data_IF_075879300634
#
_entry.id   IF_075879300634
#
_cell.length_a   1.000
_cell.length_b   1.000
_cell.length_c   1.000
_cell.angle_alpha   90.00
_cell.angle_beta   90.00
_cell.angle_gamma   90.00
#
_symmetry.space_group_name_H-M   'P 1'
#
loop_
_entity.id
_entity.type
_entity.pdbx_description
1 polymer ?
#
# COMPACT_ATOMS: atom_id res chain seq x y z
N UNK A 1 -26.63 53.95 -50.55
CA UNK A 1 -26.67 52.09 -50.80
C UNK A 1 -25.50 51.92 -50.68
N UNK A 2 -25.02 51.29 -48.94
CA UNK A 2 -23.83 50.62 -48.64
C UNK A 2 -24.39 48.86 -48.36
N UNK A 3 -24.30 47.95 -49.02
CA UNK A 3 -24.39 46.19 -48.66
C UNK A 3 -23.39 46.34 -48.20
N UNK A 4 -24.08 45.82 -46.51
CA UNK A 4 -23.34 45.49 -45.67
C UNK A 4 -23.08 43.91 -46.22
N UNK A 5 -22.60 42.91 -46.37
CA UNK A 5 -22.56 41.95 -47.05
C UNK A 5 -22.33 40.72 -45.59
N UNK A 6 -23.57 40.23 -44.62
CA UNK A 6 -23.58 39.21 -44.26
C UNK A 6 -23.11 38.03 -44.37
N UNK A 7 -21.62 37.89 -44.90
CA UNK A 7 -21.18 36.42 -44.96
C UNK A 7 -21.43 35.74 -43.48
N UNK A 8 -22.20 35.10 -42.83
CA UNK A 8 -22.46 34.17 -41.82
C UNK A 8 -21.28 33.26 -42.18
N UNK A 9 -20.43 32.65 -42.10
CA UNK A 9 -19.37 31.38 -42.11
C UNK A 9 -20.21 30.54 -41.40
N UNK A 10 -20.76 29.43 -42.02
CA UNK A 10 -21.32 28.58 -41.41
C UNK A 10 -19.88 27.71 -41.44
N UNK A 11 -20.11 27.75 -40.35
CA UNK A 11 -19.36 26.86 -39.79
C UNK A 11 -19.59 25.02 -39.74
N UNK A 12 -19.32 24.68 -41.18
CA UNK A 12 -19.46 23.80 -41.56
C UNK A 12 -19.02 22.95 -39.98
N UNK A 13 -20.47 21.88 -39.83
CA UNK A 13 -20.47 21.22 -38.34
C UNK A 13 -19.69 19.99 -38.71
N UNK A 14 -18.05 19.81 -38.99
CA UNK A 14 -17.67 18.53 -39.19
C UNK A 14 -17.49 17.89 -37.78
N UNK A 15 -18.82 17.05 -37.64
CA UNK A 15 -18.99 16.63 -36.65
C UNK A 15 -18.45 14.99 -36.90
N UNK A 16 -17.01 14.37 -36.48
CA UNK A 16 -16.76 13.85 -35.98
C UNK A 16 -17.17 12.43 -35.15
N UNK A 17 -17.97 13.19 -34.27
CA UNK A 17 -18.40 12.98 -33.26
C UNK A 17 -20.15 12.35 -34.14
N UNK A 18 -20.54 11.92 -35.42
CA UNK A 18 -21.61 11.18 -35.75
C UNK A 18 -21.40 9.72 -35.35
N UNK A 19 -19.40 9.26 -35.73
CA UNK A 19 -19.28 8.03 -34.70
C UNK A 19 -19.48 7.80 -33.61
N UNK A 20 -20.37 6.43 -33.21
CA UNK A 20 -21.01 6.06 -32.18
C UNK A 20 -19.42 5.98 -31.40
N UNK A 21 -19.60 6.95 -29.73
CA UNK A 21 -18.60 6.90 -28.53
C UNK A 21 -17.76 5.47 -28.77
N UNK A 22 -18.48 4.47 -28.52
CA UNK A 22 -17.04 3.31 -28.56
C UNK A 22 -16.75 2.92 -29.51
N UNK A 23 -16.97 3.29 -30.89
CA UNK A 23 -15.68 3.43 -31.64
C UNK A 23 -14.55 4.11 -31.81
N UNK A 24 -15.17 5.38 -31.33
CA UNK A 24 -14.54 6.88 -30.98
C UNK A 24 -13.29 6.42 -29.95
N UNK A 25 -13.99 5.46 -28.54
CA UNK A 25 -13.03 4.94 -28.45
C UNK A 25 -12.01 4.31 -28.45
N UNK A 26 -12.66 3.35 -29.18
CA UNK A 26 -11.59 1.91 -29.90
C UNK A 26 -10.66 2.99 -30.97
N UNK A 27 -10.89 3.80 -31.44
CA UNK A 27 -9.80 3.77 -32.52
C UNK A 27 -8.83 5.06 -31.64
N UNK A 28 -9.28 5.67 -30.70
CA UNK A 28 -8.26 6.09 -29.49
C UNK A 28 -7.59 5.67 -28.73
N UNK A 29 -8.04 4.45 -28.49
CA UNK A 29 -7.53 3.16 -28.03
C UNK A 29 -5.98 3.14 -28.54
N UNK A 30 -6.21 3.19 -29.92
CA UNK A 30 -4.81 2.59 -30.96
C UNK A 30 -3.85 3.51 -31.33
N UNK A 31 -4.52 4.75 -30.51
CA UNK A 31 -3.07 5.87 -30.72
C UNK A 31 -1.68 5.65 -29.59
N UNK A 32 -0.74 5.80 -29.84
CA UNK A 32 0.36 6.54 -28.48
C UNK A 32 -0.16 7.82 -27.80
N UNK A 33 -0.09 7.66 -26.68
CA UNK A 33 0.22 8.32 -25.72
C UNK A 33 0.28 10.35 -26.24
N UNK A 34 1.21 10.46 -27.01
CA UNK A 34 1.61 11.81 -27.96
C UNK A 34 0.33 11.91 -28.55
N UNK A 35 0.09 10.90 -29.31
CA UNK A 35 -1.21 11.33 -30.30
C UNK A 35 -2.47 11.85 -29.68
N UNK A 36 -3.13 11.19 -28.50
CA UNK A 36 -4.00 11.70 -28.04
C UNK A 36 -3.36 12.77 -27.43
N UNK A 37 -2.29 13.43 -27.05
CA UNK A 37 -2.49 14.56 -26.44
C UNK A 37 -2.27 15.79 -27.86
N UNK A 38 -1.89 15.59 -28.65
CA UNK A 38 -2.33 16.30 -29.71
C UNK A 38 -3.95 16.40 -30.24
N UNK A 39 -4.58 15.25 -30.24
CA UNK A 39 -6.02 15.40 -30.44
C UNK A 39 -6.78 15.75 -29.53
N UNK A 40 -6.43 16.51 -28.06
CA UNK A 40 -6.73 17.33 -27.34
C UNK A 40 -6.88 18.24 -27.45
N UNK A 41 -5.77 18.85 -28.10
CA UNK A 41 -5.64 20.40 -28.47
C UNK A 41 -6.08 20.53 -29.52
N UNK A 42 -7.08 20.00 -30.49
CA UNK A 42 -7.46 20.16 -32.02
C UNK A 42 -8.73 20.68 -31.81
N UNK A 43 -10.11 20.53 -30.69
CA UNK A 43 -10.99 20.61 -30.44
C UNK A 43 -11.32 20.70 -28.89
N UNK A 44 -12.84 20.97 -28.23
CA UNK A 44 -12.97 21.42 -27.13
C UNK A 44 -13.61 19.78 -26.73
N UNK A 45 -14.26 19.55 -27.67
CA UNK A 45 -14.83 18.52 -27.61
C UNK A 45 -14.03 17.00 -27.80
N UNK A 46 -13.44 17.04 -28.50
CA UNK A 46 -12.06 16.27 -28.25
C UNK A 46 -11.77 16.21 -27.25
N UNK A 47 -11.42 17.28 -26.09
CA UNK A 47 -10.57 17.39 -24.73
C UNK A 47 -11.60 16.31 -24.37
N UNK A 48 -13.03 17.09 -23.84
CA UNK A 48 -14.01 17.09 -23.15
C UNK A 48 -14.32 15.09 -23.28
N UNK A 49 -14.23 14.43 -24.76
CA UNK A 49 -14.92 13.38 -24.88
C UNK A 49 -13.58 12.46 -24.57
N UNK A 50 -12.32 12.29 -24.83
CA UNK A 50 -10.73 12.10 -24.15
C UNK A 50 -10.90 12.06 -22.61
N UNK A 51 -11.14 13.13 -22.23
CA UNK A 51 -11.23 13.18 -20.48
C UNK A 51 -12.05 12.48 -19.98
N UNK A 52 -13.30 12.17 -20.31
CA UNK A 52 -14.46 11.48 -19.87
C UNK A 52 -13.93 10.04 -19.89
N UNK A 53 -13.27 9.85 -20.87
CA UNK A 53 -13.04 8.34 -21.78
C UNK A 53 -11.55 7.59 -21.39
N UNK A 54 -10.91 8.56 -20.18
CA UNK A 54 -9.38 8.34 -20.05
C UNK A 54 -9.03 6.83 -20.25
N UNK A 55 -9.90 6.63 -19.44
CA UNK A 55 -10.23 4.88 -18.37
C UNK A 55 -9.94 3.80 -19.85
N UNK A 56 -10.52 3.88 -20.51
CA UNK A 56 -10.57 3.14 -21.93
C UNK A 56 -9.27 3.37 -22.76
N UNK A 57 -8.51 4.76 -22.43
CA UNK A 57 -7.90 5.26 -23.60
C UNK A 57 -6.11 4.38 -23.38
N UNK A 58 -4.90 3.98 -24.15
CA UNK A 58 -3.53 4.01 -23.87
C UNK A 58 -3.35 5.05 -22.82
N UNK A 59 -2.97 5.16 -21.19
CA UNK A 59 -2.60 6.05 -20.38
C UNK A 59 -1.23 5.84 -20.38
N UNK A 60 -0.74 6.77 -19.99
CA UNK A 60 0.85 6.90 -19.42
C UNK A 60 1.13 6.56 -18.62
N UNK A 61 2.42 5.31 -18.96
CA UNK A 61 2.92 4.27 -18.23
C UNK A 61 3.63 5.54 -16.55
N UNK A 62 3.24 4.88 -15.47
CA UNK A 62 4.03 5.47 -14.02
C UNK A 62 4.88 4.40 -13.19
N UNK A 63 5.56 4.46 -12.66
CA UNK A 63 6.29 3.56 -11.94
C UNK A 63 6.03 4.21 -10.43
N UNK A 64 6.14 5.17 -9.89
CA UNK A 64 5.73 6.01 -8.43
C UNK A 64 4.73 6.78 -8.68
N UNK A 65 4.03 6.78 -7.46
CA UNK A 65 3.40 7.80 -7.16
C UNK A 65 3.36 8.29 -5.66
N UNK A 66 3.84 9.47 -5.06
CA UNK A 66 3.93 9.92 -4.16
C UNK A 66 2.88 11.25 -3.84
N UNK A 67 1.81 11.16 -3.04
CA UNK A 67 0.42 11.90 -2.55
C UNK A 67 1.01 12.62 -1.39
N UNK A 68 1.14 13.78 -0.98
CA UNK A 68 1.11 14.29 0.22
C UNK A 68 -0.20 15.18 0.12
N UNK A 69 -0.55 15.58 1.79
CA UNK A 69 -1.15 16.72 1.82
C UNK A 69 -0.80 17.59 2.72
N UNK A 70 -1.19 19.05 2.66
CA UNK A 70 -0.49 19.92 3.50
C UNK A 70 -1.76 20.89 3.20
N UNK A 71 -2.50 20.65 4.84
CA UNK A 71 -3.39 21.13 5.49
C UNK A 71 -2.98 22.67 6.06
N UNK A 72 -2.10 23.43 5.69
CA UNK A 72 -1.81 24.69 6.10
C UNK A 72 -2.00 25.60 4.25
N UNK A 73 -1.42 24.60 3.06
CA UNK A 73 -1.69 25.18 1.88
C UNK A 73 -3.24 25.28 1.22
N UNK A 74 -3.99 26.34 1.71
CA UNK A 74 -5.50 26.62 0.99
C UNK A 74 -5.62 26.76 -0.67
N UNK A 75 -4.66 26.95 -1.41
CA UNK A 75 -4.59 27.01 -2.24
C UNK A 75 -4.49 25.78 -3.07
N UNK A 76 -3.83 25.26 -2.56
CA UNK A 76 -3.00 23.70 -3.07
C UNK A 76 -2.82 22.44 -2.35
N UNK A 77 -3.68 22.04 -1.61
CA UNK A 77 -3.38 21.25 -0.44
C UNK A 77 -2.51 19.91 -0.73
N UNK A 78 -3.01 19.80 -2.12
CA UNK A 78 -2.41 18.17 -2.72
C UNK A 78 -1.01 18.75 -3.27
N UNK A 79 0.00 17.86 -2.98
CA UNK A 79 1.31 17.33 -3.83
C UNK A 79 1.54 16.52 -4.50
N UNK A 80 1.12 15.95 -5.93
CA UNK A 80 1.84 15.09 -6.24
C UNK A 80 2.87 15.03 -6.98
N UNK A 81 3.65 14.13 -6.52
CA UNK A 81 5.31 13.48 -6.93
C UNK A 81 4.41 12.04 -7.59
N UNK A 82 5.91 12.19 -8.87
CA UNK A 82 5.38 10.93 -10.13
C UNK A 82 7.06 10.85 -10.22
N UNK A 83 7.00 9.52 -10.38
CA UNK A 83 8.35 9.01 -11.23
C UNK A 83 8.08 8.14 -12.24
N UNK A 84 8.53 8.73 -14.06
CA UNK A 84 7.98 7.61 -14.61
C UNK A 84 9.45 6.83 -15.04
N UNK A 85 9.07 5.06 -15.67
CA UNK A 85 10.62 4.08 -15.85
C UNK A 85 11.42 4.90 -16.59
N UNK A 86 12.79 4.36 -16.22
CA UNK A 86 14.10 5.34 -16.68
C UNK A 86 14.09 5.39 -18.35
N UNK A 87 14.52 6.93 -18.52
CA UNK A 87 15.31 7.37 -17.47
C UNK A 87 14.58 8.32 -16.77
N UNK A 88 14.35 8.27 -15.42
CA UNK A 88 13.22 8.99 -14.47
C UNK A 88 13.01 10.13 -14.41
N UNK A 89 12.53 11.04 -15.40
CA UNK A 89 12.03 12.33 -15.11
C UNK A 89 10.94 12.25 -13.67
N UNK A 90 11.35 13.53 -12.94
CA UNK A 90 10.33 12.96 -11.41
C UNK A 90 10.09 14.13 -12.04
N UNK A 91 8.26 14.43 -11.61
CA UNK A 91 7.08 15.53 -11.76
C UNK A 91 6.56 15.95 -10.97
N UNK A 92 6.87 16.98 -10.30
CA UNK A 92 5.71 17.37 -9.26
C UNK A 92 4.66 18.27 -9.66
N UNK A 93 3.37 17.94 -9.64
CA UNK A 93 2.55 18.82 -9.35
C UNK A 93 1.40 19.43 -8.25
N UNK A 94 0.96 20.81 -8.25
CA UNK A 94 0.13 21.32 -6.97
C UNK A 94 -1.32 20.76 -7.63
N UNK A 95 -1.56 20.44 -6.70
CA UNK A 95 -3.27 20.15 -7.03
C UNK A 95 -4.18 20.98 -6.07
N UNK A 96 -5.57 21.70 -6.56
CA UNK A 96 -6.31 22.49 -5.64
C UNK A 96 -7.58 21.64 -5.08
N UNK A 97 -7.56 20.41 -5.56
CA UNK A 97 -8.95 19.49 -4.91
C UNK A 97 -8.99 18.35 -4.91
N UNK A 98 -9.62 17.87 -4.02
CA UNK A 98 -9.88 15.65 -4.59
C UNK A 98 -10.55 15.80 -5.52
N UNK A 99 -11.26 15.97 -6.65
CA UNK A 99 -11.78 16.20 -7.95
C UNK A 99 -10.36 15.96 -8.78
N UNK A 100 -9.71 17.75 -8.73
CA UNK A 100 -8.72 17.58 -9.56
C UNK A 100 -7.35 16.37 -9.21
N UNK A 101 -7.30 15.80 -7.89
CA UNK A 101 -6.42 14.94 -7.68
C UNK A 101 -6.91 13.68 -8.61
N UNK A 102 -7.92 13.10 -8.65
CA UNK A 102 -9.00 11.98 -8.61
C UNK A 102 -8.53 12.16 -10.89
N UNK A 103 -8.64 13.27 -10.78
CA UNK A 103 -8.53 13.26 -12.57
C UNK A 103 -6.97 13.40 -13.05
N UNK A 104 -6.32 14.07 -12.04
CA UNK A 104 -4.96 13.84 -12.52
C UNK A 104 -4.58 12.11 -12.66
N UNK A 105 -4.92 11.39 -11.84
CA UNK A 105 -4.13 10.17 -11.56
C UNK A 105 -5.09 9.37 -12.27
N UNK A 106 -5.77 9.95 -12.96
CA UNK A 106 -6.84 8.74 -13.83
C UNK A 106 -6.16 9.14 -15.50
N UNK A 107 -5.32 9.86 -15.52
CA UNK A 107 -4.22 9.91 -16.96
C UNK A 107 -3.45 8.75 -16.99
N UNK A 108 -3.07 8.21 -15.64
CA UNK A 108 -1.66 7.68 -16.15
C UNK A 108 -2.64 5.87 -15.40
N UNK A 109 -1.61 5.05 -16.36
CA UNK A 109 -1.72 3.41 -16.31
C UNK A 109 -1.49 3.15 -14.44
N UNK A 110 -2.44 2.96 -14.27
CA UNK A 110 -1.75 2.71 -12.53
C UNK A 110 -2.35 0.66 -12.18
N UNK A 111 -2.51 0.14 -13.46
CA UNK A 111 -2.59 -1.11 -13.16
C UNK A 111 -1.35 -2.20 -12.93
N UNK A 112 -0.02 -1.33 -12.90
CA UNK A 112 0.99 -2.13 -11.81
C UNK A 112 2.18 -1.06 -11.67
N UNK A 113 1.98 -0.10 -10.60
CA UNK A 113 3.08 0.56 -9.60
C UNK A 113 3.79 -0.44 -8.65
N UNK A 114 5.34 0.39 -8.67
CA UNK A 114 6.05 -0.17 -7.91
C UNK A 114 5.90 0.57 -6.48
N UNK A 115 5.61 1.65 -6.73
CA UNK A 115 5.40 2.48 -5.52
C UNK A 115 4.27 3.38 -5.04
N UNK A 116 3.64 3.26 -4.14
CA UNK A 116 2.80 4.23 -3.81
C UNK A 116 2.34 4.69 -2.71
N UNK A 117 2.95 6.10 -2.27
CA UNK A 117 3.28 6.52 -1.01
C UNK A 117 2.01 7.53 -0.46
N UNK A 118 1.29 7.60 0.25
CA UNK A 118 0.08 8.42 1.08
C UNK A 118 0.60 8.96 2.63
N UNK A 119 1.19 10.34 2.21
CA UNK A 119 1.11 11.38 3.04
C UNK A 119 -0.12 12.08 3.28
N UNK A 120 -0.93 11.49 3.60
CA UNK A 120 -2.31 12.87 4.18
C UNK A 120 -2.35 12.63 5.48
N UNK A 121 -1.85 13.32 6.64
CA UNK A 121 -2.35 13.10 7.91
C UNK A 121 -3.46 13.41 8.23
N UNK A 122 -4.23 14.23 7.86
CA UNK A 122 -5.48 14.95 8.34
C UNK A 122 -6.86 13.62 7.14
N UNK A 123 -7.73 12.88 8.02
CA UNK A 123 -8.06 12.06 6.77
C UNK A 123 -9.17 13.13 5.96
N UNK A 124 -9.31 12.74 4.75
CA UNK A 124 -9.80 13.80 3.83
C UNK A 124 -10.36 13.11 2.72
N UNK A 125 -10.80 12.27 2.90
CA UNK A 125 -11.33 10.75 1.95
C UNK A 125 -10.26 10.11 0.76
N UNK A 126 -9.34 10.62 1.33
CA UNK A 126 -8.24 10.11 0.41
C UNK A 126 -8.47 8.51 -0.26
N UNK A 127 -8.55 7.74 0.59
CA UNK A 127 -8.52 6.04 0.14
C UNK A 127 -10.16 6.25 -0.76
N UNK A 128 -11.39 7.46 -0.79
CA UNK A 128 -12.56 7.64 -1.70
C UNK A 128 -11.62 8.23 -2.82
N UNK A 129 -11.09 8.88 -2.49
CA UNK A 129 -10.16 9.48 -4.27
C UNK A 129 -9.60 8.54 -4.45
N UNK A 130 -8.69 7.79 -4.06
CA UNK A 130 -8.40 6.81 -4.61
C UNK A 130 -8.88 5.67 -5.10
N UNK A 131 -9.83 5.13 -4.32
CA UNK A 131 -10.92 4.33 -4.56
C UNK A 131 -11.60 4.89 -6.30
N UNK A 132 -12.03 6.12 -6.29
CA UNK A 132 -12.48 6.52 -7.37
C UNK A 132 -11.50 6.58 -9.02
N UNK A 133 -10.29 6.73 -8.63
CA UNK A 133 -9.21 7.00 -9.66
C UNK A 133 -8.47 5.75 -9.79
N UNK A 134 -7.64 4.64 -8.91
CA UNK A 134 -7.29 3.61 -9.65
C UNK A 134 -7.95 2.62 -10.41
N UNK A 135 -7.73 1.59 -10.99
CA UNK A 135 -8.39 0.21 -12.04
C UNK A 135 -8.43 -0.20 -10.66
N UNK A 136 -9.59 -1.22 -10.80
CA UNK A 136 -9.83 -2.63 -9.99
C UNK A 136 -8.96 -3.28 -10.91
N UNK A 137 -8.23 -4.71 -10.03
CA UNK A 137 -7.12 -5.30 -10.11
C UNK A 137 -5.76 -4.78 -10.20
N UNK A 138 -5.61 -3.14 -9.60
CA UNK A 138 -4.08 -3.03 -9.65
C UNK A 138 -3.33 -3.58 -8.79
N UNK A 139 -2.10 -3.65 -9.19
CA UNK A 139 -1.43 -4.69 -8.46
C UNK A 139 -0.14 -3.36 -8.29
N UNK A 140 0.02 -3.24 -6.93
CA UNK A 140 0.65 -2.57 -6.52
C UNK A 140 2.25 -3.24 -5.57
N UNK A 141 3.67 -3.20 -5.52
CA UNK A 141 4.73 -3.43 -5.06
C UNK A 141 4.68 -2.70 -3.80
N UNK A 142 5.13 -1.92 -3.32
CA UNK A 142 5.33 -0.67 -1.80
C UNK A 142 3.96 -0.13 -1.57
N UNK A 143 3.10 -0.21 -0.89
CA UNK A 143 2.09 0.93 -0.50
C UNK A 143 2.66 1.39 0.68
N UNK A 144 2.92 2.54 0.94
CA UNK A 144 3.20 3.29 2.29
C UNK A 144 2.25 4.24 3.09
N UNK A 145 1.85 4.01 4.03
CA UNK A 145 0.35 4.66 4.13
C UNK A 145 1.71 5.30 6.15
N UNK A 146 1.81 6.35 6.16
CA UNK A 146 2.05 6.95 7.85
C UNK A 146 0.86 6.43 8.67
N UNK A 147 -0.16 7.08 8.22
CA UNK A 147 -1.50 6.94 8.81
C UNK A 147 -2.83 6.45 8.57
N UNK A 148 -3.26 5.49 8.81
CA UNK A 148 -4.52 4.99 9.01
C UNK A 148 -5.57 6.13 10.04
N UNK A 149 -6.52 6.80 10.09
CA UNK A 149 -7.56 6.93 11.39
C UNK A 149 -8.67 5.93 11.22
N UNK A 150 -9.45 5.72 12.27
CA UNK A 150 -10.93 5.05 11.96
C UNK A 150 -11.78 5.39 11.47
N UNK A 151 -11.81 6.91 11.34
CA UNK A 151 -12.82 6.90 10.15
C UNK A 151 -12.77 6.36 8.41
N UNK A 152 -11.49 6.42 8.18
CA UNK A 152 -10.64 6.24 7.10
C UNK A 152 -11.17 4.05 6.63
N UNK A 153 -11.15 3.71 7.84
CA UNK A 153 -11.31 2.24 8.09
C UNK A 153 -11.68 1.42 6.66
N UNK A 154 -13.52 2.06 6.55
CA UNK A 154 -14.12 1.71 5.64
C UNK A 154 -14.09 2.06 4.22
N UNK A 155 -13.33 3.17 4.11
CA UNK A 155 -12.66 3.66 2.64
C UNK A 155 -11.44 2.76 2.15
N UNK A 156 -10.23 2.93 3.25
CA UNK A 156 -9.50 1.94 3.12
C UNK A 156 -9.82 0.45 2.65
N UNK A 157 -10.58 -0.01 3.29
CA UNK A 157 -10.67 -1.32 3.17
C UNK A 157 -11.41 -1.68 1.88
N UNK A 158 -12.16 -0.74 1.56
CA UNK A 158 -12.90 -0.88 -0.35
C UNK A 158 -11.92 -1.02 -1.20
N UNK A 159 -10.72 0.00 -0.85
CA UNK A 159 -9.45 0.50 -1.67
C UNK A 159 -8.49 -0.64 -1.73
N UNK A 160 -8.72 -1.15 -0.43
CA UNK A 160 -7.58 -2.77 -0.86
C UNK A 160 -8.00 -3.96 -1.13
N UNK A 161 -9.32 -4.00 -1.21
CA UNK A 161 -10.45 -4.56 -1.86
C UNK A 161 -9.93 -4.76 -2.99
N UNK A 162 -10.07 -3.79 -3.64
CA UNK A 162 -9.74 -2.87 -5.23
C UNK A 162 -8.62 -3.21 -5.74
N UNK A 163 -8.20 -3.35 -5.00
CA UNK A 163 -6.44 -3.54 -5.55
C UNK A 163 -6.17 -5.40 -5.61
N UNK A 164 -5.42 -5.94 -6.74
CA UNK A 164 -5.61 -7.15 -6.64
C UNK A 164 -4.09 -7.21 -5.82
N UNK A 165 -3.51 -6.92 -5.06
CA UNK A 165 -2.28 -7.46 -4.41
C UNK A 165 -1.35 -6.39 -4.20
N UNK A 166 -1.00 -6.29 -2.97
CA UNK A 166 -0.25 -5.89 -2.35
C UNK A 166 1.48 -6.50 -1.97
N UNK A 167 2.46 -6.44 -2.74
CA UNK A 167 3.86 -7.07 -1.90
C UNK A 167 4.40 -7.04 -0.39
N UNK A 168 4.26 -5.56 -0.69
CA UNK A 168 5.16 -4.96 0.68
C UNK A 168 3.80 -4.06 1.10
N UNK A 169 2.96 -3.59 2.53
CA UNK A 169 2.28 -2.92 2.83
C UNK A 169 3.23 -2.37 4.34
N UNK A 170 3.06 -0.84 4.34
CA UNK A 170 3.94 -0.28 5.21
C UNK A 170 2.68 0.73 5.90
N UNK A 171 1.96 0.57 6.75
CA UNK A 171 1.20 1.35 8.07
C UNK A 171 1.85 2.05 8.90
N UNK A 172 2.81 3.25 9.09
CA UNK A 172 3.63 3.81 10.21
C UNK A 172 2.35 4.05 11.48
N UNK A 173 1.05 4.62 11.33
CA UNK A 173 0.43 4.60 12.55
C UNK A 173 -1.06 4.23 12.06
N UNK A 174 -1.67 3.44 12.62
CA UNK A 174 -2.95 3.07 12.71
C UNK A 174 -3.71 3.40 14.11
N UNK A 175 -4.64 4.73 13.64
CA UNK A 175 -4.63 5.81 14.90
C UNK A 175 -6.39 4.72 15.08
N UNK A 176 -6.65 4.75 16.04
CA UNK A 176 -7.73 4.06 16.81
C UNK A 176 -8.65 5.20 17.74
N UNK A 177 -10.16 5.03 17.89
CA UNK A 177 -10.77 5.77 18.70
C UNK A 177 -10.59 5.60 20.02
N UNK A 178 -11.57 5.96 21.04
CA UNK A 178 -11.26 6.00 22.51
C UNK A 178 -12.22 4.94 23.05
N UNK A 179 -13.01 4.22 22.09
CA UNK A 179 -14.26 3.48 22.01
C UNK A 179 -14.10 2.19 21.44
N UNK A 180 -14.15 0.96 21.92
CA UNK A 180 -13.94 -0.56 21.58
C UNK A 180 -12.76 -0.99 20.78
N UNK A 181 -12.05 -1.87 20.92
CA UNK A 181 -11.03 -3.11 19.98
C UNK A 181 -12.06 -3.58 18.98
N UNK A 182 -13.38 -3.51 19.07
CA UNK A 182 -14.11 -4.47 18.09
C UNK A 182 -13.71 -4.21 16.65
N UNK A 183 -13.39 -3.52 15.94
CA UNK A 183 -13.37 -3.18 14.34
C UNK A 183 -11.82 -3.78 14.05
N UNK A 184 -10.83 -3.15 14.89
CA UNK A 184 -9.30 -3.34 14.48
C UNK A 184 -9.28 -5.39 13.83
N UNK A 185 -9.72 -6.15 14.07
CA UNK A 185 -9.70 -7.54 13.58
C UNK A 185 -9.75 -7.86 12.08
N UNK A 186 -11.43 -6.70 11.92
CA UNK A 186 -11.65 -6.93 11.00
C UNK A 186 -11.12 -5.87 9.49
N UNK A 187 -10.72 -4.90 10.16
CA UNK A 187 -9.37 -4.12 9.17
C UNK A 187 -8.00 -4.77 9.31
N UNK A 188 -8.11 -5.53 9.57
CA UNK A 188 -6.45 -6.46 9.21
C UNK A 188 -6.91 -7.79 8.26
N UNK A 189 -8.16 -8.65 8.34
CA UNK A 189 -8.92 -9.59 7.85
C UNK A 189 -9.28 -9.51 6.44
N UNK A 190 -8.29 -8.44 5.83
CA UNK A 190 -8.27 -8.38 4.39
C UNK A 190 -7.91 -9.47 3.63
N UNK A 191 -8.51 -9.87 2.51
CA UNK A 191 -8.14 -11.28 1.75
C UNK A 191 -7.22 -11.08 0.84
N UNK A 192 -6.98 -9.63 -0.12
CA UNK A 192 -5.72 -9.01 -0.69
C UNK A 192 -4.59 -9.50 -0.47
N UNK A 193 -4.97 -9.24 0.80
CA UNK A 193 -3.41 -9.26 1.64
C UNK A 193 -2.66 -10.69 1.95
N UNK A 194 -3.64 -11.77 1.43
CA UNK A 194 -2.82 -13.00 1.51
C UNK A 194 -1.59 -13.27 0.20
N UNK A 195 -1.31 -12.21 -0.45
CA UNK A 195 -0.07 -12.45 -1.79
C UNK A 195 0.73 -10.99 -1.10
N UNK A 196 0.56 -11.09 0.29
CA UNK A 196 1.45 -9.77 0.97
C UNK A 196 2.86 -10.76 1.41
N UNK A 197 3.90 -10.22 0.79
CA UNK A 197 5.20 -11.04 1.74
C UNK A 197 5.68 -10.41 2.56
N UNK A 198 5.59 -8.66 2.99
CA UNK A 198 6.03 -8.02 4.06
C UNK A 198 4.83 -6.76 4.23
N UNK A 199 5.00 -7.21 5.92
CA UNK A 199 3.77 -5.96 6.49
C UNK A 199 4.97 -5.44 7.34
N UNK A 200 4.46 -3.96 7.45
CA UNK A 200 4.99 -3.10 8.37
C UNK A 200 3.84 -2.50 8.94
N UNK A 201 3.54 -2.78 10.79
CA UNK A 201 3.21 -1.76 11.79
C UNK A 201 3.80 -0.98 12.32
N UNK A 202 3.93 -0.04 12.64
CA UNK A 202 4.21 1.44 13.67
C UNK A 202 3.57 1.56 14.91
N UNK A 203 2.77 0.87 16.09
CA UNK A 203 1.99 1.70 16.64
C UNK A 203 2.28 2.46 17.49
N UNK A 204 1.51 3.65 17.84
CA UNK A 204 1.65 4.60 18.42
C UNK A 204 1.31 4.09 19.93
N UNK A 205 2.43 4.99 21.07
CA UNK A 205 2.33 4.61 22.34
C UNK A 205 0.80 4.45 23.56
N UNK A 206 -0.14 5.46 22.45
CA UNK A 206 -1.83 6.03 22.88
C UNK A 206 -2.47 4.96 22.34
N UNK A 207 -2.25 3.78 21.38
CA UNK A 207 -3.02 2.74 20.78
C UNK A 207 -3.28 1.24 21.08
N UNK A 208 -3.13 0.31 21.78
CA UNK A 208 -3.54 -0.99 22.01
C UNK A 208 -4.37 -1.95 21.04
N UNK A 209 -3.88 -1.64 19.56
CA UNK A 209 -4.46 -1.71 18.29
C UNK A 209 -4.16 -3.34 18.31
N UNK A 210 -2.98 -4.02 18.45
CA UNK A 210 -2.38 -5.08 17.85
C UNK A 210 -2.20 -5.97 19.37
N UNK A 211 -3.07 -6.88 19.22
CA UNK A 211 -2.94 -7.75 20.02
C UNK A 211 -2.13 -9.11 19.60
N UNK A 212 -1.73 -9.84 20.64
CA UNK A 212 -0.87 -10.78 19.98
C UNK A 212 -1.73 -12.17 18.93
N UNK A 213 -2.92 -12.11 19.72
CA UNK A 213 -3.62 -13.13 18.90
C UNK A 213 -3.77 -12.21 16.92
N UNK A 214 -3.82 -11.22 16.72
CA UNK A 214 -3.59 -10.32 15.73
C UNK A 214 -2.25 -10.64 15.09
N UNK A 215 -1.07 -10.46 15.34
CA UNK A 215 -0.52 -11.11 15.13
C UNK A 215 0.18 -12.62 14.97
N UNK A 216 -0.52 -13.13 15.71
CA UNK A 216 -0.94 -14.88 15.28
C UNK A 216 -1.78 -15.17 13.92
N UNK A 217 -2.41 -14.30 13.85
CA UNK A 217 -3.18 -14.33 12.54
C UNK A 217 -2.03 -14.16 10.93
N UNK A 218 -1.46 -13.02 11.39
CA UNK A 218 -0.55 -12.89 10.34
C UNK A 218 0.82 -13.90 10.34
N UNK A 219 1.02 -14.40 11.37
CA UNK A 219 2.06 -15.25 11.19
C UNK A 219 1.39 -16.66 10.75
N UNK A 220 0.48 -17.31 11.20
CA UNK A 220 -0.37 -18.44 10.13
C UNK A 220 -0.12 -17.74 9.05
N UNK A 221 -0.40 -17.34 8.17
CA UNK A 221 0.15 -16.98 6.41
C UNK A 221 1.31 -16.86 6.16
N UNK A 222 1.35 -17.28 4.67
CA UNK A 222 2.77 -17.61 4.19
C UNK A 222 3.78 -16.26 4.00
N UNK A 223 3.37 -15.01 5.12
CA UNK A 223 4.74 -14.07 5.39
C UNK A 223 5.57 -14.57 5.53
N UNK A 224 6.63 -13.66 4.80
CA UNK A 224 8.31 -13.82 4.92
C UNK A 224 8.53 -12.69 5.58
N UNK A 225 8.21 -11.51 6.24
CA UNK A 225 8.52 -10.89 6.62
C UNK A 225 7.17 -10.00 7.35
N UNK A 226 7.62 -9.87 8.66
CA UNK A 226 6.21 -9.01 10.09
C UNK A 226 7.06 -7.93 10.41
N UNK A 227 6.67 -6.97 10.81
CA UNK A 227 7.81 -6.16 10.88
C UNK A 227 6.51 -4.54 12.14
N UNK A 228 7.40 -4.86 13.31
CA UNK A 228 6.28 -4.17 14.30
C UNK A 228 6.76 -3.00 14.78
N UNK A 229 6.62 -1.69 14.74
CA UNK A 229 6.76 -0.55 16.36
C UNK A 229 6.45 -0.75 17.33
N UNK A 230 6.41 -0.81 18.63
CA UNK A 230 5.58 -0.02 19.73
C UNK A 230 6.61 0.00 20.76
N UNK A 231 5.92 0.38 21.97
CA UNK A 231 6.64 0.87 23.42
C UNK A 231 5.98 -0.47 24.53
N UNK A 232 5.28 -1.23 24.36
CA UNK A 232 3.99 -1.77 25.37
C UNK A 232 5.17 -3.29 25.14
N UNK A 233 5.53 -3.51 26.34
CA UNK A 233 6.53 -4.12 26.84
C UNK A 233 5.53 -5.79 26.82
N UNK A 234 4.38 -5.55 27.70
CA UNK A 234 3.34 -6.64 28.23
C UNK A 234 2.89 -7.53 26.53
N UNK A 235 2.53 -6.31 25.53
CA UNK A 235 2.63 -7.31 23.77
C UNK A 235 4.02 -7.78 23.31
N UNK A 236 5.03 -6.91 23.71
CA UNK A 236 5.96 -7.73 22.83
C UNK A 236 6.33 -9.11 23.36
N UNK A 237 6.50 -9.14 24.82
CA UNK A 237 6.42 -10.49 25.52
C UNK A 237 5.31 -11.60 24.97
N UNK A 238 4.07 -10.86 25.19
CA UNK A 238 2.96 -11.47 24.61
C UNK A 238 3.53 -12.34 23.13
N UNK A 239 3.44 -11.50 21.95
CA UNK A 239 4.49 -11.70 20.76
C UNK A 239 5.23 -12.83 20.59
N UNK A 240 6.40 -12.16 20.99
CA UNK A 240 7.32 -13.26 21.16
C UNK A 240 6.97 -14.60 21.84
N UNK A 241 6.54 -14.99 22.99
CA UNK A 241 6.22 -16.56 23.28
C UNK A 241 4.95 -16.87 21.99
N UNK A 242 4.00 -16.23 21.78
CA UNK A 242 3.58 -17.05 20.44
C UNK A 242 4.65 -16.76 19.12
N UNK A 243 5.08 -16.09 18.93
CA UNK A 243 6.06 -16.17 17.82
C UNK A 243 6.72 -17.70 17.71
N UNK A 244 7.25 -18.01 19.10
CA UNK A 244 7.98 -19.22 18.71
C UNK A 244 7.23 -20.18 18.85
N UNK A 245 6.16 -20.32 20.17
CA UNK A 245 4.54 -21.57 19.97
C UNK A 245 3.95 -21.58 18.25
N UNK A 246 3.78 -20.39 17.70
CA UNK A 246 3.29 -20.75 16.30
C UNK A 246 3.30 -21.83 15.85
N UNK A 247 2.51 -23.24 15.37
CA UNK A 247 2.53 -24.38 14.51
C UNK A 247 2.19 -23.55 13.23
N UNK A 248 3.18 -23.39 12.18
CA UNK A 248 3.33 -22.93 11.24
C UNK A 248 2.31 -24.03 10.01
N UNK A 249 2.28 -22.97 8.59
CA UNK A 249 1.13 -23.73 7.83
C UNK A 249 1.92 -24.68 7.40
N UNK A 250 1.36 -25.67 6.67
CA UNK A 250 2.24 -26.67 5.79
C UNK A 250 2.34 -25.51 4.30
N UNK A 251 3.58 -25.31 4.03
CA UNK A 251 4.11 -24.84 2.69
C UNK A 251 4.18 -26.07 1.99
N UNK A 252 3.21 -26.25 0.91
CA UNK A 252 3.11 -26.94 0.21
C UNK A 252 4.13 -27.38 -1.54
N UNK A 253 4.95 -26.21 -1.94
CA UNK A 253 5.55 -26.10 -2.83
C UNK A 253 6.96 -25.42 -2.59
N UNK A 254 7.93 -25.66 -1.66
CA UNK A 254 9.30 -25.41 -2.10
C UNK A 254 10.12 -26.55 -1.80
N UNK A 255 11.04 -26.99 -2.60
CA UNK A 255 11.44 -27.87 -2.54
C UNK A 255 13.05 -27.43 -2.48
N UNK A 256 13.68 -26.27 -2.22
CA UNK A 256 14.42 -25.20 -1.87
C UNK A 256 14.80 -25.31 -0.38
N UNK A 257 15.72 -25.64 0.18
CA UNK A 257 16.47 -25.92 1.39
C UNK A 257 16.51 -24.94 2.73
N UNK A 258 15.61 -23.98 2.50
CA UNK A 258 15.48 -23.25 4.05
C UNK A 258 14.26 -21.98 3.88
N UNK A 259 12.80 -22.15 4.50
CA UNK A 259 12.27 -21.44 5.10
C UNK A 259 12.66 -20.62 6.26
N UNK A 260 12.84 -19.66 5.69
CA UNK A 260 13.35 -18.21 6.86
C UNK A 260 12.26 -17.41 7.54
N UNK A 261 12.17 -17.14 8.33
CA UNK A 261 10.78 -16.17 8.86
C UNK A 261 11.17 -15.54 9.83
N UNK A 262 11.26 -14.11 9.23
CA UNK A 262 12.25 -13.20 9.92
C UNK A 262 10.77 -11.68 10.93
N UNK A 263 10.67 -11.82 11.51
CA UNK A 263 9.99 -10.90 12.58
C UNK A 263 10.80 -9.82 13.01
N UNK A 264 10.33 -8.54 12.99
CA UNK A 264 11.04 -7.39 13.21
C UNK A 264 10.21 -6.69 14.26
N UNK A 265 11.08 -6.32 15.40
CA UNK A 265 10.44 -5.57 16.56
C UNK A 265 11.22 -4.14 16.53
N UNK A 266 10.41 -3.31 16.10
CA UNK A 266 11.12 -1.86 16.70
C UNK A 266 10.49 -1.38 17.89
N UNK A 267 11.55 -1.63 19.20
CA UNK A 267 11.06 -1.16 20.51
C UNK A 267 11.76 -0.26 21.00
N UNK A 268 10.66 1.23 21.40
CA UNK A 268 11.06 2.52 21.89
C UNK A 268 11.20 2.86 23.49
N UNK A 269 11.26 1.89 24.16
CA UNK A 269 11.04 1.55 25.53
C UNK A 269 12.40 0.91 26.00
N UNK A 270 12.29 1.13 27.53
CA UNK A 270 13.53 0.88 28.04
C UNK A 270 14.15 -1.21 27.56
N UNK A 271 14.66 -1.23 26.31
CA UNK A 271 15.49 -2.08 25.49
C UNK A 271 15.91 -3.08 26.30
N UNK A 272 16.95 -2.62 27.85
CA UNK A 272 17.46 -3.55 28.92
C UNK A 272 16.68 -3.86 29.34
N UNK A 273 15.83 -3.94 30.25
CA UNK A 273 14.37 -4.16 30.78
C UNK A 273 13.84 -5.42 29.85
N UNK A 274 13.43 -4.77 28.54
CA UNK A 274 12.63 -5.62 28.18
C UNK A 274 13.40 -7.08 27.39
N UNK A 275 14.75 -7.10 27.01
CA UNK A 275 15.66 -7.84 27.03
C UNK A 275 15.66 -8.94 27.78
N UNK A 276 15.88 -8.43 29.27
CA UNK A 276 16.61 -9.17 30.32
C UNK A 276 15.32 -10.11 30.89
N UNK A 277 13.30 -9.36 30.37
CA UNK A 277 12.40 -9.99 30.48
C UNK A 277 12.27 -11.18 29.75
N UNK A 278 12.92 -10.81 28.41
CA UNK A 278 12.98 -12.07 27.10
C UNK A 278 13.63 -13.13 27.38
N UNK A 279 14.88 -13.16 27.86
CA UNK A 279 15.60 -14.05 28.37
C UNK A 279 15.30 -14.99 29.64
N UNK A 280 14.21 -14.53 30.24
CA UNK A 280 13.82 -15.04 31.40
C UNK A 280 13.33 -16.79 30.48
N UNK A 281 12.07 -15.92 29.31
CA UNK A 281 11.60 -17.11 28.67
C UNK A 281 12.39 -17.74 28.01
N UNK A 282 13.47 -18.03 27.31
CA UNK A 282 14.25 -18.50 26.73
C UNK A 282 14.21 -19.96 27.07
N UNK A 283 14.47 -19.86 28.88
CA UNK A 283 14.45 -21.09 29.37
C UNK A 283 13.50 -21.85 28.82
N UNK A 284 11.58 -20.90 29.10
CA UNK A 284 10.95 -22.08 28.53
C UNK A 284 10.79 -22.82 27.15
N UNK A 285 11.94 -22.03 26.08
CA UNK A 285 11.72 -22.86 24.94
C UNK A 285 13.16 -22.97 24.89
N UNK A 286 13.37 -24.69 25.42
CA UNK A 286 14.78 -24.90 24.94
C UNK A 286 15.07 -25.47 23.55
N UNK A 287 14.44 -24.72 22.49
CA UNK A 287 14.44 -24.52 21.15
C UNK A 287 15.01 -23.34 20.49
N UNK A 288 14.95 -22.01 21.61
CA UNK A 288 15.30 -20.78 20.88
C UNK A 288 16.28 -20.11 21.81
N UNK A 289 17.48 -19.56 20.83
CA UNK A 289 18.66 -19.20 21.31
C UNK A 289 19.02 -17.52 21.09
N UNK A 290 19.74 -16.67 22.33
CA UNK A 290 20.15 -15.40 21.38
C UNK A 290 21.35 -15.14 21.18
N UNK A 291 21.34 -15.19 19.76
CA UNK A 291 22.22 -15.18 18.66
C UNK A 291 23.25 -14.47 18.46
N UNK A 292 23.23 -13.08 18.22
CA UNK A 292 23.69 -11.96 17.92
C UNK A 292 22.70 -11.07 18.92
N UNK A 293 24.18 -10.27 19.88
CA UNK A 293 23.84 -9.18 20.59
C UNK A 293 24.32 -7.52 20.69
N UNK A 294 24.28 -6.71 19.63
CA UNK A 294 24.78 -5.41 19.51
C UNK A 294 23.70 -4.10 20.39
N UNK A 295 24.74 -3.62 20.04
CA UNK A 295 23.76 -2.29 21.32
C UNK A 295 22.51 -1.86 20.67
N UNK A 296 22.21 -1.86 19.50
CA UNK A 296 21.16 -1.35 18.79
C UNK A 296 20.16 -2.51 18.69
N UNK A 297 20.79 -3.84 18.39
CA UNK A 297 19.40 -4.84 18.20
C UNK A 297 19.75 -6.30 18.89
N UNK A 298 19.43 -6.76 19.02
CA UNK A 298 19.18 -8.56 19.17
C UNK A 298 18.45 -9.60 18.62
N UNK A 299 18.78 -10.53 18.28
CA UNK A 299 18.32 -11.88 17.57
C UNK A 299 18.39 -13.04 18.14
N UNK A 300 16.84 -13.47 18.32
CA UNK A 300 16.63 -14.68 18.70
C UNK A 300 16.30 -15.45 17.92
N UNK A 301 16.56 -16.93 18.07
CA UNK A 301 16.86 -17.92 16.73
C UNK A 301 16.16 -19.44 16.88
N UNK A 302 15.10 -19.32 16.49
CA UNK A 302 14.67 -21.32 16.32
C UNK A 302 14.80 -21.71 15.08
N UNK A 303 15.56 -23.13 15.46
CA UNK A 303 15.50 -23.96 14.44
C UNK A 303 14.54 -25.18 14.64
N UNK A 304 13.49 -25.70 13.59
CA UNK A 304 12.52 -26.55 13.99
C UNK A 304 12.70 -27.07 12.68
N UNK A 305 12.72 -29.02 13.26
CA UNK A 305 12.26 -29.60 12.06
C UNK A 305 10.53 -29.17 11.74
N UNK A 306 10.63 -29.44 10.12
CA UNK A 306 9.51 -29.49 9.62
C UNK A 306 8.11 -30.46 9.91
N UNK A 307 7.17 -30.87 10.95
CA UNK A 307 6.67 -31.92 11.29
C UNK A 307 5.93 -32.45 9.81
N UNK A 308 5.82 -31.85 8.55
CA UNK A 308 5.31 -33.00 7.77
C UNK A 308 6.57 -33.02 6.62
N UNK A 309 7.67 -32.93 6.20
CA UNK A 309 8.46 -32.96 5.46
C UNK A 309 9.56 -34.23 6.10
N UNK A 310 8.71 -35.30 5.93
CA UNK A 310 9.27 -36.90 6.79
C UNK A 310 10.50 -37.17 6.17
N UNK A 311 10.47 -37.02 4.78
CA UNK A 311 11.89 -37.30 4.06
C UNK A 311 13.23 -36.76 3.89
N UNK A 312 13.08 -35.39 4.04
CA UNK A 312 13.73 -34.51 3.38
C UNK A 312 14.68 -33.61 4.50
N UNK A 313 13.62 -33.29 5.77
CA UNK A 313 14.43 -33.04 6.89
C UNK A 313 14.46 -31.85 7.38
N UNK A 314 13.49 -31.24 6.19
CA UNK A 314 13.52 -29.73 6.27
C UNK A 314 13.36 -28.94 7.64
N UNK A 315 14.67 -27.85 7.27
CA UNK A 315 13.73 -27.22 8.33
C UNK A 315 13.70 -25.61 8.49
N UNK A 316 12.79 -25.29 9.61
CA UNK A 316 12.53 -23.41 9.23
C UNK A 316 12.79 -22.87 10.36
N UNK A 317 13.74 -21.77 9.70
CA UNK A 317 14.27 -20.99 10.80
C UNK A 317 13.52 -20.04 10.40
N UNK A 318 13.34 -19.74 12.14
CA UNK A 318 12.53 -18.20 12.94
C UNK A 318 13.56 -17.89 13.12
N UNK A 319 13.51 -16.33 12.80
CA UNK A 319 14.22 -15.04 13.67
C UNK A 319 13.11 -14.13 14.02
N UNK A 320 13.72 -13.91 15.35
CA UNK A 320 12.88 -12.64 15.76
C UNK A 320 14.57 -11.44 16.35
N UNK A 321 14.09 -10.31 15.60
CA UNK A 321 15.14 -8.92 15.15
C UNK A 321 14.27 -8.15 16.11
N UNK A 322 14.89 -7.91 17.38
CA UNK A 322 14.83 -6.82 18.38
C UNK A 322 15.43 -5.68 18.16
N UNK A 323 14.81 -4.58 17.61
CA UNK A 323 15.73 -3.19 17.14
C UNK A 323 15.40 -2.40 18.10
N UNK A 324 16.10 -2.02 19.33
CA UNK A 324 16.51 -0.10 19.17
C UNK A 324 15.36 0.60 18.61
N UNK A 325 14.78 1.74 19.15
CA UNK A 325 14.66 2.95 18.36
C UNK A 325 14.87 4.23 19.32
#
# INVERSE_FOLDING_TARGET
MNSISDEKSIEEQNNIFVLPDGLLVRILSELSWKDILNIKLVSRSFYNFIHENYHQLNRRETFEFEIRHNKYCRRYPFHLRRLGKFPSREKKVKIRSSKELSRYIKVFDTRNLWKLDVYVPDSLDIFDIMNRSFQAGTKICFLIIPKVVEKDFRSFRKFINKISSVKSLYIERIGTPSTEAKDVPSFLSLSTLNTTNYYGFSNCDVTKILSADVVNKFLKREINTVTIGTKNIEFVTSVFKEYFTVKQPHKMKNECSCNKISFHLFFGGNFLHLRNTLKNYLCEFGNVKEVINISDFIIFESIVDCKYCLKNRHTIKRELILHKI
#
